data_IF_314652384940
#
_entry.id   IF_314652384940
#
_cell.length_a   1.000
_cell.length_b   1.000
_cell.length_c   1.000
_cell.angle_alpha   90.00
_cell.angle_beta   90.00
_cell.angle_gamma   90.00
#
_symmetry.space_group_name_H-M   'P 1'
#
loop_
_entity.id
_entity.type
_entity.pdbx_description
1 polymer ?
#
# COMPACT_ATOMS: atom_id res chain seq x y z
N UNK A 1 32.38 2.02 8.90
CA UNK A 1 30.89 2.69 8.25
C UNK A 1 30.45 3.44 9.40
N UNK A 2 30.19 4.35 9.32
CA UNK A 2 29.04 5.28 10.25
C UNK A 2 27.84 4.66 9.85
N UNK A 3 27.31 3.90 11.13
CA UNK A 3 25.67 3.84 10.79
C UNK A 3 25.06 4.93 11.04
N UNK A 4 24.09 5.20 9.94
CA UNK A 4 22.89 5.86 9.89
C UNK A 4 21.84 5.44 10.44
N UNK A 5 21.11 6.55 11.25
CA UNK A 5 19.78 5.98 12.09
C UNK A 5 18.30 6.54 10.92
N UNK A 6 17.52 5.48 10.77
CA UNK A 6 16.49 5.83 9.72
C UNK A 6 15.50 6.53 10.62
N UNK A 7 15.22 7.96 9.60
CA UNK A 7 14.18 8.36 10.53
C UNK A 7 12.86 8.64 9.72
N UNK A 8 11.46 8.58 9.62
CA UNK A 8 10.79 8.40 9.01
C UNK A 8 10.25 10.24 9.17
N UNK A 9 10.23 10.82 8.23
CA UNK A 9 9.98 12.61 7.94
C UNK A 9 8.41 12.50 7.91
N UNK A 10 7.56 11.68 7.58
CA UNK A 10 6.15 12.00 7.92
C UNK A 10 5.47 11.53 9.31
N UNK A 11 6.52 11.37 10.15
CA UNK A 11 6.38 11.16 12.00
C UNK A 11 6.36 12.19 12.56
N UNK A 12 5.57 12.42 13.38
CA UNK A 12 5.66 13.49 14.52
C UNK A 12 7.07 14.21 14.98
N UNK A 13 7.56 15.77 14.88
CA UNK A 13 8.54 15.62 14.89
C UNK A 13 9.31 15.73 16.20
N UNK A 14 7.54 15.63 17.41
CA UNK A 14 7.86 15.47 18.80
C UNK A 14 8.50 14.36 19.12
N UNK A 15 7.92 12.61 18.57
CA UNK A 15 8.22 11.82 18.40
C UNK A 15 9.48 10.98 18.08
N UNK A 16 10.14 11.47 17.32
CA UNK A 16 11.73 11.89 16.61
C UNK A 16 12.57 12.33 17.13
N UNK A 17 12.27 13.35 17.71
CA UNK A 17 12.94 14.25 18.45
C UNK A 17 13.05 13.72 20.38
N UNK A 18 11.83 13.02 20.85
CA UNK A 18 12.21 12.16 22.08
C UNK A 18 12.46 10.96 21.51
N UNK A 19 12.36 10.22 20.80
CA UNK A 19 13.32 9.28 20.23
C UNK A 19 14.78 8.93 19.74
N UNK A 20 15.15 10.62 19.41
CA UNK A 20 16.35 11.14 18.68
C UNK A 20 16.97 11.88 19.40
N UNK A 21 17.01 12.60 20.67
CA UNK A 21 17.74 13.96 21.27
C UNK A 21 18.10 14.50 20.08
N UNK A 22 19.31 14.18 19.26
CA UNK A 22 20.13 14.90 18.49
C UNK A 22 19.28 15.38 17.52
N UNK A 23 18.46 14.79 16.86
CA UNK A 23 17.61 15.22 15.47
C UNK A 23 17.63 16.95 15.68
N UNK A 24 17.08 17.03 17.87
CA UNK A 24 16.45 18.70 17.68
C UNK A 24 17.94 19.43 17.03
N UNK A 25 18.90 19.07 17.59
CA UNK A 25 19.96 20.04 17.22
C UNK A 25 20.04 20.09 15.57
N UNK A 26 19.70 18.93 15.01
CA UNK A 26 20.11 18.77 13.21
C UNK A 26 18.72 19.64 13.24
N UNK A 27 17.66 19.75 13.03
CA UNK A 27 16.75 20.61 12.59
C UNK A 27 17.02 21.98 12.92
N UNK A 28 17.55 22.34 14.11
CA UNK A 28 17.65 23.96 14.20
C UNK A 28 18.13 24.29 13.06
N UNK A 29 19.62 23.73 13.41
CA UNK A 29 20.63 24.05 12.18
C UNK A 29 20.44 24.21 10.45
N UNK A 30 18.79 23.38 10.30
CA UNK A 30 18.21 23.49 9.12
C UNK A 30 17.33 24.80 8.81
N UNK A 31 17.09 25.31 9.90
CA UNK A 31 16.67 26.56 9.99
C UNK A 31 15.14 26.79 10.51
N UNK A 32 15.18 25.34 11.32
CA UNK A 32 13.39 25.19 12.55
C UNK A 32 13.90 26.07 13.77
N UNK A 33 14.34 27.57 13.74
CA UNK A 33 14.96 27.99 15.01
C UNK A 33 13.20 27.93 16.25
N UNK A 34 12.50 27.34 15.87
CA UNK A 34 11.13 27.21 16.79
C UNK A 34 11.60 26.04 17.52
N UNK A 35 12.34 25.14 16.80
CA UNK A 35 12.57 23.51 17.66
C UNK A 35 12.89 23.63 19.00
N UNK A 36 13.97 24.45 19.52
CA UNK A 36 14.12 24.32 20.45
C UNK A 36 13.37 25.42 22.03
N UNK A 37 12.19 26.02 21.59
CA UNK A 37 11.30 26.89 22.25
C UNK A 37 10.36 25.50 22.94
N UNK A 38 11.02 25.27 23.87
CA UNK A 38 9.81 24.07 24.99
C UNK A 38 7.90 23.96 24.73
N UNK A 39 7.42 25.76 24.70
CA UNK A 39 6.34 25.91 24.51
C UNK A 39 5.98 25.18 23.02
N UNK A 40 6.81 26.00 21.88
CA UNK A 40 6.34 25.33 20.57
C UNK A 40 6.84 23.64 20.61
N UNK A 41 7.63 23.42 20.65
CA UNK A 41 7.81 22.16 20.78
C UNK A 41 6.84 21.26 21.44
N UNK A 42 6.36 21.52 22.94
CA UNK A 42 5.56 20.49 23.52
C UNK A 42 4.17 20.33 23.03
N UNK A 43 3.73 21.65 22.01
CA UNK A 43 2.36 22.17 21.69
C UNK A 43 2.42 21.11 19.68
N UNK A 44 3.17 22.22 19.11
CA UNK A 44 3.19 22.16 17.77
C UNK A 44 4.07 20.64 16.98
N UNK A 45 4.93 20.65 17.50
CA UNK A 45 5.67 19.14 17.05
C UNK A 45 4.94 18.34 17.11
N UNK A 46 4.03 18.05 18.02
CA UNK A 46 3.07 16.70 18.08
C UNK A 46 2.47 16.41 17.22
N UNK A 47 1.87 17.39 16.04
CA UNK A 47 1.22 17.48 15.03
C UNK A 47 1.88 17.67 13.65
N UNK A 48 2.84 18.43 13.58
CA UNK A 48 3.96 18.86 12.59
C UNK A 48 4.96 17.37 12.50
N UNK A 49 5.20 17.21 11.34
CA UNK A 49 5.86 16.55 10.68
C UNK A 49 7.11 17.41 10.31
N UNK A 50 8.22 16.64 9.66
CA UNK A 50 9.36 17.30 9.26
C UNK A 50 9.07 17.45 7.49
N UNK A 51 8.30 16.37 6.73
CA UNK A 51 7.75 16.83 5.43
C UNK A 51 6.73 17.67 4.97
N UNK A 52 5.97 18.31 6.38
CA UNK A 52 5.13 19.60 6.54
C UNK A 52 5.66 20.29 6.29
N UNK A 53 6.51 20.47 7.38
CA UNK A 53 7.37 21.87 7.86
C UNK A 53 8.12 21.99 6.65
N UNK A 54 8.86 21.46 5.52
CA UNK A 54 9.50 21.53 4.84
C UNK A 54 8.51 22.45 3.68
N UNK A 55 7.52 21.66 3.22
CA UNK A 55 6.44 22.12 2.69
C UNK A 55 6.30 23.62 2.65
N UNK A 56 5.67 24.02 4.04
CA UNK A 56 5.85 24.96 4.76
C UNK A 56 6.81 26.26 4.38
N UNK A 57 8.17 25.41 4.21
CA UNK A 57 9.12 26.56 4.05
C UNK A 57 9.51 26.59 2.67
N UNK A 58 8.76 25.85 1.75
CA UNK A 58 9.33 25.73 0.46
C UNK A 58 10.56 25.34 0.45
N UNK A 59 11.18 24.15 1.04
CA UNK A 59 12.48 23.79 0.88
C UNK A 59 12.47 22.43 0.51
N UNK A 60 13.38 21.87 -0.38
CA UNK A 60 13.48 20.37 -1.03
C UNK A 60 13.76 19.17 0.06
N UNK A 61 13.53 18.59 0.24
CA UNK A 61 13.66 17.06 0.61
C UNK A 61 15.31 17.05 0.41
N UNK A 62 15.88 16.82 -0.69
CA UNK A 62 17.20 16.84 -0.89
C UNK A 62 18.02 17.42 -0.51
N UNK A 63 17.74 19.20 -0.34
CA UNK A 63 18.32 20.32 0.56
C UNK A 63 18.84 19.81 1.74
N UNK A 64 17.97 19.11 2.61
CA UNK A 64 18.24 18.74 4.32
C UNK A 64 19.03 17.75 4.29
N UNK A 65 19.42 16.33 3.29
CA UNK A 65 19.64 15.62 3.36
C UNK A 65 21.12 15.16 3.86
N UNK A 66 21.93 15.78 3.20
CA UNK A 66 23.45 15.78 3.20
C UNK A 66 23.64 16.12 4.86
N UNK A 67 22.92 17.73 5.53
CA UNK A 67 22.90 18.04 6.89
C UNK A 67 22.13 16.71 8.07
N UNK A 68 21.14 16.14 7.35
CA UNK A 68 20.53 15.01 8.14
C UNK A 68 21.84 13.89 8.40
N UNK A 69 22.49 13.42 7.68
CA UNK A 69 23.80 12.30 7.33
C UNK A 69 24.79 12.90 8.13
N UNK A 70 24.88 14.26 8.18
CA UNK A 70 25.90 14.93 9.17
C UNK A 70 25.98 14.22 10.44
N UNK A 71 24.40 14.62 11.01
CA UNK A 71 24.10 14.39 12.62
C UNK A 71 23.82 12.45 12.38
N UNK A 72 24.07 12.18 11.71
CA UNK A 72 23.57 11.03 11.73
C UNK A 72 22.81 9.77 11.35
N UNK A 73 21.80 11.21 10.70
CA UNK A 73 20.12 10.36 10.37
C UNK A 73 20.21 10.20 9.05
N UNK A 74 19.47 9.28 8.23
CA UNK A 74 19.00 8.95 6.78
C UNK A 74 17.19 8.65 6.72
N UNK A 75 16.84 9.71 6.12
CA UNK A 75 15.71 10.20 5.63
C UNK A 75 15.16 8.91 4.51
N UNK A 76 15.82 8.10 4.01
CA UNK A 76 15.67 6.76 3.31
C UNK A 76 15.67 7.88 1.98
N UNK A 77 16.57 9.04 2.04
CA UNK A 77 16.87 9.51 0.25
C UNK A 77 17.98 8.63 0.23
N UNK A 78 18.74 8.27 0.45
CA UNK A 78 19.71 7.24 0.10
C UNK A 78 19.33 5.63 -0.51
N UNK A 79 18.03 5.33 -0.14
CA UNK A 79 17.11 4.27 -0.94
C UNK A 79 16.63 4.99 -1.91
N UNK A 80 15.85 6.36 -2.14
CA UNK A 80 16.19 7.16 -3.85
C UNK A 80 16.93 7.07 -4.34
N UNK A 81 18.35 7.39 -3.71
CA UNK A 81 19.30 8.01 -4.72
C UNK A 81 20.17 6.81 -5.24
N UNK A 82 20.54 5.02 -4.90
CA UNK A 82 21.04 4.28 -4.86
C UNK A 82 20.79 3.78 -6.38
N UNK A 83 19.43 4.02 -6.92
CA UNK A 83 18.83 3.44 -7.84
C UNK A 83 18.21 4.48 -9.13
N UNK A 84 18.38 5.94 -8.64
CA UNK A 84 18.60 7.02 -9.51
C UNK A 84 19.00 7.08 -10.58
N UNK A 85 19.99 6.61 -11.21
CA UNK A 85 19.92 6.52 -12.84
C UNK A 85 18.95 6.13 -13.54
N UNK A 86 17.85 5.50 -12.94
CA UNK A 86 16.76 5.28 -14.21
C UNK A 86 15.61 5.73 -14.01
N UNK A 87 15.08 7.03 -15.08
CA UNK A 87 14.20 7.22 -14.73
C UNK A 87 13.20 6.70 -14.55
N UNK A 88 11.66 6.82 -14.61
CA UNK A 88 10.21 6.67 -14.41
C UNK A 88 10.29 5.27 -15.56
N UNK A 89 10.44 6.10 -16.71
CA UNK A 89 10.39 5.30 -18.05
C UNK A 89 11.27 3.85 -18.08
N UNK A 90 12.52 3.75 -17.45
CA UNK A 90 13.80 3.17 -17.11
C UNK A 90 13.35 1.88 -15.97
N UNK A 91 12.76 2.59 -15.28
CA UNK A 91 12.42 1.59 -13.84
C UNK A 91 11.10 0.98 -14.89
N UNK A 92 9.83 1.46 -15.19
CA UNK A 92 8.95 0.76 -16.08
C UNK A 92 9.72 -0.38 -17.25
N UNK A 93 10.88 0.16 -17.38
CA UNK A 93 11.00 -1.17 -18.85
C UNK A 93 11.69 -2.18 -18.14
N UNK A 94 12.28 -1.80 -17.11
CA UNK A 94 13.40 -3.02 -16.47
C UNK A 94 11.72 -3.87 -15.40
N UNK A 95 10.65 -3.60 -14.55
CA UNK A 95 9.41 -4.18 -14.89
C UNK A 95 9.09 -4.87 -15.76
N UNK A 96 8.72 -4.21 -16.69
CA UNK A 96 7.92 -5.10 -17.87
C UNK A 96 9.28 -6.17 -18.36
N UNK A 97 10.11 -6.50 -18.12
CA UNK A 97 11.23 -6.78 -18.70
C UNK A 97 11.30 -8.62 -17.99
N UNK A 98 11.20 -7.88 -16.48
CA UNK A 98 11.11 -8.71 -15.47
C UNK A 98 9.69 -9.74 -15.52
N UNK A 99 8.95 -9.34 -16.10
CA UNK A 99 7.67 -9.80 -16.07
C UNK A 99 7.55 -10.58 -17.62
N UNK A 100 8.29 -10.57 -18.48
CA UNK A 100 8.31 -10.86 -19.66
C UNK A 100 9.44 -12.25 -19.37
N UNK A 101 10.63 -12.22 -18.91
CA UNK A 101 11.25 -13.37 -17.90
C UNK A 101 10.77 -14.24 -17.27
N UNK A 102 10.06 -13.64 -16.94
CA UNK A 102 8.84 -14.63 -16.00
C UNK A 102 8.04 -15.63 -16.39
N UNK A 103 7.38 -14.72 -17.26
CA UNK A 103 6.35 -15.54 -18.57
C UNK A 103 6.87 -16.43 -19.17
N UNK A 104 8.32 -16.87 -19.70
CA UNK A 104 8.70 -17.37 -20.13
C UNK A 104 9.42 -18.21 -19.54
N UNK A 105 9.10 -18.48 -18.06
CA UNK A 105 9.53 -19.72 -17.06
C UNK A 105 10.39 -19.71 -16.31
N UNK A 106 11.22 -18.10 -16.24
CA UNK A 106 12.37 -18.39 -15.51
C UNK A 106 11.98 -18.46 -13.96
N UNK A 107 13.24 -19.05 -13.05
CA UNK A 107 13.07 -19.47 -12.20
C UNK A 107 12.97 -17.92 -11.04
N UNK A 108 11.67 -17.92 -10.45
CA UNK A 108 11.40 -17.23 -9.55
C UNK A 108 12.61 -16.47 -8.60
N UNK A 109 13.32 -17.42 -8.29
CA UNK A 109 14.82 -16.86 -6.63
C UNK A 109 15.50 -16.04 -7.96
N UNK A 110 15.62 -16.49 -9.33
CA UNK A 110 16.62 -15.28 -10.15
C UNK A 110 16.00 -14.19 -10.24
N UNK A 111 14.89 -14.02 -10.23
CA UNK A 111 14.15 -12.67 -10.75
C UNK A 111 14.02 -12.52 -9.32
N UNK A 112 13.65 -12.69 -8.39
CA UNK A 112 13.94 -11.94 -7.04
C UNK A 112 15.22 -10.95 -6.94
N UNK A 113 16.24 -12.02 -6.59
CA UNK A 113 17.49 -11.34 -7.10
C UNK A 113 17.74 -9.83 -8.22
N UNK A 114 17.01 -10.16 -9.29
CA UNK A 114 17.06 -9.53 -9.92
C UNK A 114 16.54 -8.14 -9.85
N UNK A 115 15.48 -8.31 -9.27
CA UNK A 115 14.53 -7.64 -8.69
C UNK A 115 14.85 -6.36 -7.87
N UNK A 116 15.29 -7.39 -6.43
CA UNK A 116 15.86 -6.56 -5.61
C UNK A 116 17.11 -5.71 -5.97
N UNK A 117 18.02 -6.05 -6.86
CA UNK A 117 19.37 -5.37 -7.12
C UNK A 117 18.97 -4.30 -8.24
N UNK A 118 17.73 -4.23 -8.95
CA UNK A 118 17.55 -3.60 -10.31
C UNK A 118 16.26 -2.21 -10.13
N UNK A 119 15.44 -3.39 -8.79
CA UNK A 119 14.45 -1.71 -8.98
C UNK A 119 14.05 -1.75 -7.30
N UNK A 120 14.49 -2.35 -6.10
CA UNK A 120 14.84 -2.17 -4.70
C UNK A 120 13.31 -2.62 -3.96
N UNK A 121 12.70 -1.23 -3.92
CA UNK A 121 11.38 -1.28 -3.67
C UNK A 121 10.76 -0.57 -5.01
N UNK A 122 9.97 -1.09 -5.35
CA UNK A 122 8.34 -0.57 -6.43
C UNK A 122 7.03 -0.12 -5.56
N UNK A 123 6.39 0.93 -6.27
CA UNK A 123 5.05 1.26 -5.22
C UNK A 123 3.63 0.65 -6.47
N UNK A 124 2.77 0.27 -5.53
CA UNK A 124 1.58 -0.01 -6.11
C UNK A 124 1.08 0.66 -7.52
N UNK A 125 1.18 1.64 -7.92
CA UNK A 125 1.23 2.08 -9.21
C UNK A 125 2.15 2.00 -9.82
N UNK A 126 3.54 2.00 -9.91
CA UNK A 126 4.53 1.72 -10.81
C UNK A 126 4.31 0.24 -11.58
N UNK A 127 3.90 -0.57 -10.51
CA UNK A 127 3.36 -2.09 -11.24
C UNK A 127 2.25 -2.04 -11.78
N UNK A 128 1.27 -1.37 -11.30
CA UNK A 128 0.18 -1.21 -12.32
C UNK A 128 0.18 -0.31 -13.79
N UNK A 129 1.10 0.87 -13.72
CA UNK A 129 1.20 1.19 -14.65
C UNK A 129 2.37 -0.30 -15.99
N UNK A 130 3.07 -0.45 -15.37
CA UNK A 130 3.75 -1.79 -16.44
C UNK A 130 3.16 -2.98 -16.74
N UNK A 131 2.09 -2.93 -16.22
CA UNK A 131 1.48 -4.27 -16.63
C UNK A 131 0.41 -3.29 -17.35
N UNK A 132 -0.15 -2.46 -17.39
CA UNK A 132 -0.89 -1.72 -18.28
C UNK A 132 -0.64 -1.41 -19.68
N UNK A 133 0.84 -0.67 -19.68
CA UNK A 133 1.21 -1.14 -21.40
C UNK A 133 2.32 -2.35 -21.63
N UNK A 134 2.43 -3.48 -20.89
CA UNK A 134 2.53 -4.66 -21.37
C UNK A 134 1.03 -5.01 -22.00
N UNK A 135 -0.19 -5.14 -21.42
CA UNK A 135 -1.32 -5.38 -22.15
C UNK A 135 -1.50 -4.25 -23.52
N UNK A 136 -1.23 -2.95 -23.23
CA UNK A 136 -1.53 -1.85 -24.64
C UNK A 136 -0.47 -2.64 -25.76
N UNK A 137 0.67 -3.44 -25.29
CA UNK A 137 1.85 -3.84 -26.51
C UNK A 137 1.41 -5.28 -26.57
N UNK A 138 0.05 -6.05 -26.58
CA UNK A 138 -0.31 -7.17 -27.20
C UNK A 138 -0.63 -8.15 -26.39
N UNK A 139 0.19 -8.08 -24.75
CA UNK A 139 -0.19 -9.26 -23.67
C UNK A 139 -1.29 -9.13 -23.59
N UNK A 140 -1.85 -10.54 -23.62
CA UNK A 140 -3.61 -11.14 -23.28
C UNK A 140 -3.30 -10.03 -21.95
N UNK A 141 -4.91 -10.26 -21.52
CA UNK A 141 -5.27 -9.65 -19.93
C UNK A 141 -4.84 -10.81 -19.21
N UNK A 142 -5.22 -12.03 -19.81
CA UNK A 142 -5.19 -13.36 -18.74
C UNK A 142 -3.79 -13.60 -18.44
N UNK A 143 -2.67 -13.38 -19.12
CA UNK A 143 -1.05 -13.19 -18.98
C UNK A 143 -0.51 -12.40 -18.08
N UNK A 144 -1.22 -11.19 -18.19
CA UNK A 144 -1.40 -9.54 -17.28
C UNK A 144 -1.93 -10.46 -15.80
N UNK A 145 -2.80 -11.24 -15.83
CA UNK A 145 -3.45 -11.68 -14.32
C UNK A 145 -2.38 -12.58 -13.49
N UNK A 146 -1.93 -13.39 -14.40
CA UNK A 146 -0.65 -14.54 -13.62
C UNK A 146 0.36 -13.71 -13.12
N UNK A 147 0.67 -12.62 -13.19
CA UNK A 147 1.90 -11.73 -12.92
C UNK A 147 1.07 -11.35 -11.73
N UNK A 148 -0.27 -10.97 -11.65
CA UNK A 148 -0.54 -10.20 -10.23
C UNK A 148 0.03 -11.42 -8.60
N UNK A 149 0.17 -12.65 -9.02
CA UNK A 149 0.59 -13.40 -7.90
C UNK A 149 1.95 -13.36 -7.88
N UNK A 150 2.94 -13.44 -8.77
CA UNK A 150 4.41 -12.88 -8.37
C UNK A 150 4.47 -11.51 -8.07
N UNK A 151 3.43 -10.33 -8.58
CA UNK A 151 3.53 -9.34 -7.69
C UNK A 151 3.18 -9.58 -6.16
N UNK A 152 2.57 -10.10 -5.67
CA UNK A 152 2.52 -10.35 -4.34
C UNK A 152 3.61 -11.33 -3.90
N UNK A 153 4.35 -11.65 -4.60
CA UNK A 153 5.30 -12.94 -4.16
C UNK A 153 6.84 -11.78 -3.89
N UNK A 154 7.27 -10.50 -5.05
CA UNK A 154 8.16 -9.95 -5.57
C UNK A 154 7.79 -9.33 -4.61
N UNK A 155 6.95 -8.47 -4.49
CA UNK A 155 6.60 -7.31 -3.26
C UNK A 155 6.27 -7.14 -1.88
N UNK A 156 6.22 -8.67 -1.38
CA UNK A 156 6.12 -9.34 -0.03
C UNK A 156 7.35 -8.51 1.06
N UNK A 157 8.18 -8.54 0.39
CA UNK A 157 9.69 -8.33 0.86
C UNK A 157 10.13 -6.64 0.10
N UNK A 158 9.46 -6.12 -0.66
CA UNK A 158 10.40 -4.85 -1.43
C UNK A 158 9.15 -3.82 -1.28
N UNK A 159 7.95 -4.25 -1.23
CA UNK A 159 7.31 -3.04 -0.54
C UNK A 159 7.91 -2.48 0.84
N UNK A 160 8.16 -1.35 0.69
CA UNK A 160 8.06 0.05 1.99
C UNK A 160 6.79 -1.06 2.80
N UNK A 161 6.06 -1.91 3.39
CA UNK A 161 5.95 -1.55 4.41
C UNK A 161 6.40 -0.70 6.00
N UNK A 162 6.70 0.13 5.38
CA UNK A 162 6.83 1.67 5.91
C UNK A 162 5.91 0.99 7.15
N UNK A 163 6.66 0.73 8.32
CA UNK A 163 5.48 0.58 9.09
C UNK A 163 4.51 1.46 9.42
N UNK A 164 3.42 1.26 9.00
CA UNK A 164 2.33 2.11 9.14
C UNK A 164 1.91 1.23 10.86
N UNK A 165 2.95 1.35 11.96
CA UNK A 165 2.25 1.70 12.88
C UNK A 165 1.26 2.45 13.29
N UNK A 166 0.10 1.93 12.74
CA UNK A 166 -1.58 2.49 12.94
C UNK A 166 -1.95 1.57 14.00
N UNK A 167 -1.78 2.67 14.97
CA UNK A 167 -2.46 2.36 16.36
C UNK A 167 -4.11 2.42 16.15
N UNK A 168 -4.42 2.50 14.79
CA UNK A 168 -6.10 2.05 14.97
C UNK A 168 -6.05 0.63 14.78
N UNK A 169 -6.73 0.24 15.67
CA UNK A 169 -7.31 -1.39 15.46
C UNK A 169 -8.19 -1.75 14.62
N UNK A 170 -9.13 -0.68 14.10
CA UNK A 170 -10.35 -0.81 12.99
C UNK A 170 -9.19 -1.46 11.41
N UNK A 171 -8.07 -0.72 11.36
CA UNK A 171 -7.17 -1.13 9.86
C UNK A 171 -6.68 -2.52 10.25
N UNK A 172 -6.15 -2.92 11.35
CA UNK A 172 -5.72 -4.11 11.75
C UNK A 172 -7.17 -5.23 11.48
N UNK A 173 -8.25 -5.06 11.28
CA UNK A 173 -9.25 -5.64 11.80
C UNK A 173 -9.61 -6.02 10.51
N UNK A 174 -9.41 -5.05 9.78
CA UNK A 174 -10.06 -4.83 8.05
C UNK A 174 -8.49 -5.72 7.40
N UNK A 175 -7.46 -5.46 7.45
CA UNK A 175 -6.51 -6.74 7.34
C UNK A 175 -6.99 -7.76 7.49
N UNK A 176 -7.38 -8.16 9.05
CA UNK A 176 -7.34 -9.74 9.47
C UNK A 176 -8.74 -10.32 8.56
N UNK A 177 -9.68 -9.57 8.31
CA UNK A 177 -11.00 -9.71 7.19
C UNK A 177 -10.03 -10.39 5.79
N UNK A 178 -9.17 -9.32 5.13
CA UNK A 178 -8.29 -9.79 4.00
C UNK A 178 -7.90 -10.85 3.82
N UNK A 179 -6.91 -11.43 5.38
CA UNK A 179 -6.20 -12.69 5.53
C UNK A 179 -6.96 -13.67 5.66
N UNK A 180 -8.47 -13.52 6.14
CA UNK A 180 -9.29 -14.89 6.12
C UNK A 180 -9.86 -15.13 4.89
N UNK A 181 -10.26 -13.62 4.26
CA UNK A 181 -10.73 -14.13 2.72
C UNK A 181 -9.85 -15.11 1.95
N UNK A 182 -8.22 -14.70 1.88
CA UNK A 182 -7.64 -15.59 1.13
C UNK A 182 -7.59 -16.90 1.70
N UNK A 183 -6.84 -16.83 3.48
CA UNK A 183 -7.41 -18.48 3.53
C UNK A 183 -8.58 -19.24 2.91
N UNK A 184 -9.54 -18.39 2.58
CA UNK A 184 -10.78 -19.55 1.69
C UNK A 184 -10.86 -19.76 0.67
N UNK A 185 -9.77 -18.33 0.06
CA UNK A 185 -9.66 -19.30 -1.56
C UNK A 185 -9.37 -20.29 -1.59
N UNK A 186 -7.96 -20.93 -0.98
CA UNK A 186 -7.24 -21.81 -0.83
C UNK A 186 -8.18 -23.33 -0.68
N UNK A 187 -9.95 -23.35 -0.50
CA UNK A 187 -10.17 -24.08 -0.84
C UNK A 187 -11.68 -23.98 -1.69
N UNK A 188 -12.03 -24.37 -2.92
CA UNK A 188 -12.98 -24.18 -4.04
C UNK A 188 -14.75 -25.13 -2.90
N UNK A 189 -14.60 -25.72 -1.65
CA UNK A 189 -15.54 -26.28 -1.01
C UNK A 189 -16.30 -25.24 -0.21
N UNK A 190 -15.57 -24.29 0.71
CA UNK A 190 -15.45 -23.16 1.13
C UNK A 190 -16.05 -22.25 0.20
N UNK A 191 -16.68 -22.13 -0.96
CA UNK A 191 -17.29 -20.90 -1.87
C UNK A 191 -18.16 -20.33 -1.32
N UNK A 192 -19.16 -21.24 -0.31
CA UNK A 192 -20.87 -20.74 0.32
C UNK A 192 -20.31 -19.72 1.11
N UNK A 193 -18.97 -20.02 1.90
CA UNK A 193 -18.51 -19.41 3.18
C UNK A 193 -17.65 -17.64 2.82
N UNK A 194 -17.35 -18.45 1.76
CA UNK A 194 -16.05 -16.87 1.30
C UNK A 194 -17.82 -16.03 0.26
N UNK A 195 -18.22 -16.89 -0.54
CA UNK A 195 -19.27 -15.55 -0.83
C UNK A 195 -20.23 -14.71 0.46
N UNK A 196 -20.31 -15.84 1.79
CA UNK A 196 -21.14 -14.99 2.35
C UNK A 196 -19.85 -13.94 3.42
N UNK A 197 -18.80 -14.04 3.85
CA UNK A 197 -17.46 -12.89 3.89
C UNK A 197 -17.15 -11.95 3.24
N UNK A 198 -17.05 -12.54 1.67
CA UNK A 198 -16.73 -11.41 0.81
C UNK A 198 -17.83 -10.07 0.68
N UNK A 199 -19.10 -10.91 0.95
CA UNK A 199 -20.47 -9.89 0.61
C UNK A 199 -20.75 -9.09 1.54
N UNK A 200 -20.27 -9.76 3.08
CA UNK A 200 -20.42 -9.01 4.10
C UNK A 200 -18.91 -7.91 4.00
N UNK A 201 -18.09 -8.37 3.71
CA UNK A 201 -16.52 -7.22 3.67
C UNK A 201 -17.08 -6.40 3.11
N UNK A 202 -17.44 -6.38 1.83
CA UNK A 202 -17.89 -5.12 0.60
C UNK A 202 -18.94 -4.46 1.29
N UNK A 203 -19.97 -4.74 1.36
CA UNK A 203 -21.00 -4.09 2.34
C UNK A 203 -20.19 -2.88 3.47
N UNK A 204 -19.55 -3.58 3.90
CA UNK A 204 -19.15 -2.75 5.26
C UNK A 204 -17.98 -1.83 5.01
N UNK A 205 -17.21 -1.88 3.50
CA UNK A 205 -16.27 -1.15 2.91
C UNK A 205 -16.79 -0.02 2.46
N UNK A 206 -17.63 -0.07 1.72
CA UNK A 206 -18.93 0.35 0.98
C UNK A 206 -20.15 1.54 1.60
N UNK A 207 -20.82 0.78 2.84
CA UNK A 207 -21.64 1.31 4.12
C UNK A 207 -20.83 2.50 5.33
N UNK A 208 -19.55 1.80 5.16
CA UNK A 208 -18.37 2.62 5.94
C UNK A 208 -16.93 3.91 5.94
N UNK A 209 -16.23 3.07 5.42
CA UNK A 209 -14.92 3.62 4.62
C UNK A 209 -15.76 4.32 3.44
N UNK A 210 -15.67 3.96 2.48
CA UNK A 210 -16.38 4.85 1.15
C UNK A 210 -17.22 6.07 1.67
N UNK A 211 -18.05 6.00 2.89
CA UNK A 211 -19.16 7.11 3.37
C UNK A 211 -18.70 7.82 4.06
N UNK A 212 -17.11 7.37 4.88
CA UNK A 212 -16.74 8.24 5.62
C UNK A 212 -15.37 9.06 4.53
N UNK A 213 -15.07 8.63 3.62
CA UNK A 213 -14.23 9.20 2.51
C UNK A 213 -14.71 9.99 1.89
N UNK A 214 -16.19 10.03 1.72
CA UNK A 214 -17.12 10.63 1.05
C UNK A 214 -17.16 12.05 1.38
N UNK A 215 -17.52 12.10 2.95
CA UNK A 215 -17.25 13.55 3.57
C UNK A 215 -16.28 14.06 3.62
N UNK A 216 -15.31 13.74 3.32
CA UNK A 216 -13.77 15.04 2.79
C UNK A 216 -13.60 15.12 1.55
N UNK A 217 -14.87 14.70 0.47
CA UNK A 217 -14.80 14.81 -1.08
C UNK A 217 -13.81 13.80 -1.73
N UNK A 218 -13.27 12.55 -1.42
CA UNK A 218 -12.71 11.61 -1.80
C UNK A 218 -13.81 10.11 -1.81
N UNK A 219 -14.34 10.49 -3.50
CA UNK A 219 -15.30 9.40 -3.70
C UNK A 219 -14.91 8.88 -4.62
N UNK A 220 -13.86 8.77 -5.33
CA UNK A 220 -12.78 8.32 -6.37
C UNK A 220 -12.91 7.01 -6.31
N UNK A 221 -12.48 6.13 -5.23
CA UNK A 221 -12.33 5.02 -5.20
C UNK A 221 -13.41 4.26 -5.11
N UNK A 222 -14.77 4.78 -4.60
CA UNK A 222 -15.82 4.47 -4.68
C UNK A 222 -16.72 4.35 -5.82
N UNK A 223 -16.42 4.82 -6.63
CA UNK A 223 -17.12 4.99 -7.90
C UNK A 223 -16.31 3.38 -8.81
N UNK A 224 -15.22 3.03 -8.53
CA UNK A 224 -14.33 2.03 -9.15
C UNK A 224 -14.60 0.45 -8.70
N UNK A 225 -13.97 0.83 -7.19
CA UNK A 225 -13.87 -0.20 -6.26
C UNK A 225 -15.43 -0.98 -6.30
N UNK A 226 -16.05 -0.33 -5.76
CA UNK A 226 -17.54 -1.19 -5.86
C UNK A 226 -18.27 -1.76 -7.29
N UNK A 227 -17.66 -1.35 -8.26
CA UNK A 227 -18.20 -1.79 -9.70
C UNK A 227 -17.68 -3.70 -9.51
N UNK A 228 -16.36 -3.14 -9.36
CA UNK A 228 -15.52 -4.30 -9.21
C UNK A 228 -15.50 -5.25 -8.47
N UNK A 229 -16.38 -5.33 -6.91
CA UNK A 229 -16.74 -5.57 -6.12
C UNK A 229 -18.06 -6.38 -5.98
N UNK A 230 -18.64 -5.47 -7.21
CA UNK A 230 -20.02 -6.50 -7.39
C UNK A 230 -20.06 -7.84 -8.44
N UNK A 231 -19.20 -6.66 -9.23
CA UNK A 231 -19.05 -8.12 -10.68
C UNK A 231 -17.97 -9.57 -10.22
N UNK A 232 -17.31 -9.24 -9.25
CA UNK A 232 -16.55 -10.76 -7.82
C UNK A 232 -18.61 -11.37 -7.40
N UNK A 233 -18.70 -10.73 -6.68
CA UNK A 233 -19.75 -11.44 -5.96
C UNK A 233 -20.77 -11.76 -7.05
N UNK A 234 -20.94 -11.23 -8.61
CA UNK A 234 -22.32 -11.88 -9.23
C UNK A 234 -21.47 -13.01 -10.04
N UNK A 235 -20.14 -13.04 -10.25
CA UNK A 235 -19.52 -14.36 -10.08
C UNK A 235 -19.38 -15.42 -9.62
N UNK A 236 -18.95 -15.33 -8.50
CA UNK A 236 -19.16 -16.57 -7.14
C UNK A 236 -20.54 -16.48 -7.33
N UNK A 237 -21.56 -16.17 -7.13
CA UNK A 237 -22.97 -16.47 -7.17
C UNK A 237 -23.16 -17.10 -8.48
N UNK A 238 -22.62 -16.70 -9.67
CA UNK A 238 -22.83 -17.55 -10.81
C UNK A 238 -22.32 -18.79 -11.00
N UNK A 239 -21.29 -19.02 -10.19
CA UNK A 239 -20.41 -20.28 -10.02
C UNK A 239 -21.36 -20.98 -9.06
N UNK A 240 -22.03 -20.75 -7.98
CA UNK A 240 -22.39 -21.38 -6.69
C UNK A 240 -23.91 -22.01 -7.73
N UNK A 241 -24.41 -21.01 -7.98
CA UNK A 241 -26.03 -21.16 -8.40
C UNK A 241 -25.52 -22.54 -9.94
N UNK A 242 -24.72 -22.46 -10.66
CA UNK A 242 -24.56 -23.08 -11.50
C UNK A 242 -24.17 -24.48 -11.24
N UNK A 243 -24.48 -25.41 -12.19
CA UNK A 243 -24.23 -26.82 -12.21
C UNK A 243 -22.62 -26.96 -13.28
N UNK A 244 -21.56 -26.09 -13.17
CA UNK A 244 -20.19 -26.31 -13.57
C UNK A 244 -19.86 -27.42 -13.84
N UNK A 245 -19.56 -28.31 -15.10
CA UNK A 245 -18.40 -29.72 -14.98
C UNK A 245 -17.08 -29.25 -14.18
N UNK A 246 -16.27 -30.14 -13.57
CA UNK A 246 -15.30 -29.81 -12.56
C UNK A 246 -14.23 -28.94 -13.18
N UNK A 247 -14.51 -28.88 -14.93
CA UNK A 247 -12.98 -28.12 -15.58
C UNK A 247 -13.51 -26.71 -15.83
N UNK A 248 -14.59 -26.51 -15.95
CA UNK A 248 -15.25 -24.85 -16.35
C UNK A 248 -15.31 -24.48 -14.56
N UNK A 249 -15.83 -25.00 -13.91
CA UNK A 249 -15.68 -24.76 -12.27
C UNK A 249 -14.35 -24.10 -11.95
N UNK A 250 -13.23 -25.14 -11.90
CA UNK A 250 -12.19 -25.01 -11.64
C UNK A 250 -11.56 -23.49 -12.27
N UNK A 251 -11.52 -23.72 -13.74
CA UNK A 251 -10.99 -22.07 -14.45
C UNK A 251 -11.61 -21.23 -13.87
N UNK A 252 -13.14 -20.72 -13.69
CA UNK A 252 -13.69 -19.76 -13.68
C UNK A 252 -13.50 -19.83 -11.94
N UNK A 253 -13.14 -20.20 -11.17
CA UNK A 253 -12.78 -19.90 -9.90
C UNK A 253 -11.34 -19.80 -9.61
N UNK A 254 -10.13 -19.67 -9.91
CA UNK A 254 -9.18 -19.27 -10.64
C UNK A 254 -9.17 -18.27 -11.09
N UNK A 255 -9.73 -17.89 -12.25
CA UNK A 255 -10.47 -16.19 -12.68
C UNK A 255 -10.57 -15.67 -10.94
N UNK A 256 -11.61 -15.58 -10.76
CA UNK A 256 -12.57 -15.50 -9.32
C UNK A 256 -11.58 -15.08 -8.55
N UNK A 257 -10.19 -15.88 -7.98
CA UNK A 257 -9.59 -15.54 -6.93
C UNK A 257 -8.36 -14.71 -6.80
N UNK A 258 -8.30 -14.52 -8.71
CA UNK A 258 -7.54 -13.41 -9.22
C UNK A 258 -7.80 -12.49 -9.06
N UNK A 259 -9.26 -11.86 -9.28
CA UNK A 259 -9.84 -10.81 -9.09
C UNK A 259 -9.80 -10.25 -7.39
N UNK A 260 -10.20 -11.14 -6.39
CA UNK A 260 -10.13 -11.40 -5.32
C UNK A 260 -8.85 -10.58 -4.75
N UNK A 261 -7.91 -11.45 -5.17
CA UNK A 261 -6.48 -11.16 -4.47
C UNK A 261 -6.34 -9.39 -5.12
N UNK A 262 -6.40 -9.47 -5.91
CA UNK A 262 -6.45 -8.03 -7.12
C UNK A 262 -6.99 -6.76 -5.97
N UNK A 263 -8.58 -7.13 -5.35
CA UNK A 263 -8.87 -5.92 -4.57
C UNK A 263 -8.20 -6.10 -3.21
N UNK A 264 -8.25 -7.06 -2.83
CA UNK A 264 -7.82 -6.93 -1.44
C UNK A 264 -6.20 -6.08 -1.36
N UNK A 265 -5.34 -6.42 -2.76
CA UNK A 265 -4.26 -5.74 -2.83
C UNK A 265 -4.90 -3.78 -2.76
N UNK A 266 -5.55 -3.73 -3.44
CA UNK A 266 -5.79 -2.35 -3.89
C UNK A 266 -6.79 -1.62 -2.60
N UNK A 267 -7.13 -2.40 -1.49
CA UNK A 267 -7.90 -2.07 -0.58
C UNK A 267 -6.58 -1.72 0.16
N UNK A 268 -5.71 -2.56 0.63
CA UNK A 268 -4.26 -2.33 1.47
C UNK A 268 -3.22 -1.57 1.02
N UNK A 269 -3.18 -1.28 -0.14
CA UNK A 269 -2.41 -0.36 -0.81
C UNK A 269 -2.25 0.79 -1.11
N UNK A 270 -3.60 1.29 -1.31
CA UNK A 270 -4.50 2.46 -2.17
C UNK A 270 -6.00 2.97 -1.09
N UNK A 271 -6.89 1.94 -0.93
CA UNK A 271 -8.07 2.48 -0.03
C UNK A 271 -7.25 2.61 1.29
N UNK A 272 -6.91 1.91 1.76
CA UNK A 272 -6.22 2.55 3.36
C UNK A 272 -5.38 3.51 3.79
N UNK A 273 -4.14 3.60 2.51
CA UNK A 273 -3.58 4.24 2.71
C UNK A 273 -4.41 5.89 2.77
N UNK A 274 -5.16 5.99 1.56
CA UNK A 274 -6.11 7.20 1.35
C UNK A 274 -6.97 7.45 2.91
N UNK A 275 -7.75 6.36 3.08
CA UNK A 275 -8.12 6.67 4.48
C UNK A 275 -7.45 7.22 5.58
N UNK A 276 -6.07 6.72 5.74
CA UNK A 276 -5.15 7.28 6.64
C UNK A 276 -5.02 8.98 6.58
N UNK A 277 -4.46 9.33 4.94
CA UNK A 277 -4.30 10.41 4.80
C UNK A 277 -5.22 11.43 4.89
N UNK A 278 -7.03 10.89 4.61
CA UNK A 278 -7.94 11.79 4.70
C UNK A 278 -8.68 11.81 6.19
N UNK A 279 -8.67 10.83 6.73
CA UNK A 279 -9.95 10.57 8.09
C UNK A 279 -8.86 11.09 9.45
N UNK A 280 -9.63 11.65 10.07
CA UNK A 280 -9.44 12.16 11.39
C UNK A 280 -9.02 11.03 12.28
N UNK A 281 -8.52 11.13 13.74
CA UNK A 281 -8.89 9.93 14.78
C UNK A 281 -9.99 9.70 15.00
N UNK A 282 -11.02 10.70 15.23
CA UNK A 282 -12.31 10.61 15.87
C UNK A 282 -13.08 9.94 14.78
N UNK A 283 -12.63 9.95 13.47
CA UNK A 283 -13.72 9.31 12.39
C UNK A 283 -12.77 7.85 12.88
N UNK A 284 -11.87 7.51 12.66
CA UNK A 284 -11.47 6.23 12.67
C UNK A 284 -11.77 5.44 13.83
N UNK A 285 -12.56 5.94 15.25
CA UNK A 285 -13.10 5.82 16.40
C UNK A 285 -14.51 5.29 15.79
N UNK A 286 -15.14 6.29 15.50
CA UNK A 286 -16.76 6.28 15.01
C UNK A 286 -16.89 5.03 14.06
N UNK A 287 -15.46 4.77 13.19
CA UNK A 287 -15.71 3.92 12.01
C UNK A 287 -15.59 2.48 12.51
N UNK A 288 -14.81 2.17 13.78
CA UNK A 288 -14.78 1.58 14.70
C UNK A 288 -15.77 0.84 15.39
N UNK A 289 -16.31 1.75 16.08
CA UNK A 289 -17.74 1.02 16.38
C UNK A 289 -18.61 0.89 15.54
N UNK A 290 -18.91 0.95 14.77
CA UNK A 290 -20.11 1.33 13.32
C UNK A 290 -18.91 -0.71 12.87
N UNK A 291 -17.92 -0.32 12.61
CA UNK A 291 -17.66 -1.79 11.99
C UNK A 291 -17.74 -3.21 13.07
N UNK A 292 -17.61 -3.09 14.30
CA UNK A 292 -18.12 -3.74 15.31
C UNK A 292 -19.49 -4.29 15.25
N UNK A 293 -20.48 -3.26 15.32
CA UNK A 293 -21.51 -3.45 15.37
C UNK A 293 -21.92 -4.37 13.66
N UNK A 294 -21.22 -3.87 12.84
CA UNK A 294 -22.26 -5.04 12.12
C UNK A 294 -21.20 -6.28 11.57
N UNK A 295 -20.48 -6.84 12.81
CA UNK A 295 -19.76 -8.29 12.52
C UNK A 295 -20.25 -9.29 12.69
#
# INVERSE_FOLDING_TARGET
MITLEYININESIYNLCTKYPKLKDALYDLGFDKIKNPIMFNTISKFMTINNALKMKDIDIKDIKDKLNEYGFDIGLNTYIKNTDKTIDERNEVLKSLIVRLHNGENIDSIKIDFEKKLFKVSAEEVHNAMHELINSGMSIDEAKRFFYIRTLLLRDAIDNCNITNNYNIINIFKKENRYIEKLLNDISSINILYKKLSRHYYKKESILFKALKSYGNDEPSKVMTRVDKDILESLKYIIDSNLNSDDLKEKYEEINASILDMIFKEENILIPLCIDTLSKEDFEDIESKYSKNS
#
